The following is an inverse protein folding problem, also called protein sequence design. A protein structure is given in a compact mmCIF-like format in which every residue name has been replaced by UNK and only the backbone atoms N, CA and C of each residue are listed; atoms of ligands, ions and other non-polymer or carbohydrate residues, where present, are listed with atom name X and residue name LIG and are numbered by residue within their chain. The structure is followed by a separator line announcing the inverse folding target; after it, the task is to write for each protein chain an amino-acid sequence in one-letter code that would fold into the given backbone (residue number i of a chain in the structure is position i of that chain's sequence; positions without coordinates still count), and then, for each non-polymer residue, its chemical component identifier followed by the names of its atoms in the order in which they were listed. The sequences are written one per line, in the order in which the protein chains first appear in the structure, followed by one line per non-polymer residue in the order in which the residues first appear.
data_IF_184664693890
#
_entry.id   IF_184664693890
#
_cell.length_a   1.000
_cell.length_b   1.000
_cell.length_c   1.000
_cell.angle_alpha   90.00
_cell.angle_beta   90.00
_cell.angle_gamma   90.00
#
_symmetry.space_group_name_H-M   'P 1'
#
loop_
_entity.id
_entity.type
_entity.pdbx_description
1 polymer ?
#
# COMPACT_ATOMS: atom_id res chain seq x y z
N UNK A 1 15.16 4.52 -11.95
CA UNK A 1 14.61 4.87 -10.67
C UNK A 1 13.04 4.57 -10.83
N UNK A 2 11.97 3.39 -10.18
CA UNK A 2 10.49 3.36 -10.77
C UNK A 2 10.29 4.32 -10.06
N UNK A 3 9.68 5.28 -11.09
CA UNK A 3 8.95 6.72 -10.40
C UNK A 3 7.77 5.76 -9.81
N UNK A 4 7.61 6.42 -8.67
CA UNK A 4 6.31 6.26 -7.55
C UNK A 4 5.30 6.65 -8.28
N UNK A 5 4.25 5.35 -8.36
CA UNK A 5 3.04 5.39 -8.96
C UNK A 5 2.03 5.98 -8.12
N UNK A 6 1.30 7.22 -8.96
CA UNK A 6 0.68 7.82 -8.89
C UNK A 6 -1.09 7.32 -8.44
N UNK A 7 -1.28 7.32 -6.88
CA UNK A 7 -2.72 6.11 -6.84
C UNK A 7 -3.78 6.97 -7.41
N UNK A 8 -3.85 8.05 -8.37
CA UNK A 8 -5.35 8.85 -8.42
C UNK A 8 -5.05 8.00 -9.78
N UNK A 9 -4.09 7.96 -10.39
CA UNK A 9 -3.95 6.78 -11.85
C UNK A 9 -4.10 5.40 -11.61
N UNK A 10 -3.19 4.46 -10.60
CA UNK A 10 -3.11 3.18 -10.17
C UNK A 10 -3.01 2.70 -9.23
N UNK A 11 -4.19 2.87 -8.18
CA UNK A 11 -4.44 2.97 -6.99
C UNK A 11 -3.50 1.08 -6.35
N UNK A 12 -3.64 0.47 -7.36
CA UNK A 12 -3.24 -0.78 -7.25
C UNK A 12 -1.61 -1.27 -7.15
N UNK A 13 -1.20 -0.35 -8.50
CA UNK A 13 0.55 -0.07 -8.26
C UNK A 13 1.12 0.73 -7.25
N UNK A 14 0.41 1.67 -6.36
CA UNK A 14 0.73 2.07 -5.56
C UNK A 14 0.82 1.58 -4.39
N UNK A 15 -0.48 1.08 -3.94
CA UNK A 15 -0.23 -0.09 -2.46
C UNK A 15 0.34 -0.88 -2.71
N UNK A 16 1.06 -1.47 -4.02
CA UNK A 16 2.07 -2.50 -3.79
C UNK A 16 3.60 -1.85 -3.44
N UNK A 17 3.89 -0.72 -4.27
CA UNK A 17 4.99 0.23 -4.22
C UNK A 17 5.13 0.50 -2.83
N UNK A 18 4.02 0.97 -1.65
CA UNK A 18 4.33 1.35 -0.70
C UNK A 18 4.55 0.19 0.48
N UNK A 19 4.06 -1.14 0.05
CA UNK A 19 4.52 -2.44 1.19
C UNK A 19 5.40 -2.94 0.41
N UNK A 20 6.17 -2.50 -0.55
CA UNK A 20 7.60 -2.72 -1.13
C UNK A 20 8.29 -1.72 0.05
N UNK A 21 8.49 -0.92 -0.41
CA UNK A 21 8.97 0.17 0.77
C UNK A 21 9.15 0.00 2.12
N UNK A 22 7.97 -0.62 2.99
CA UNK A 22 8.01 -0.69 3.66
C UNK A 22 8.41 -1.65 4.61
N UNK A 23 8.79 -3.04 3.63
CA UNK A 23 9.39 -4.25 3.46
C UNK A 23 10.89 -4.23 3.31
N UNK A 24 11.34 -3.02 2.44
CA UNK A 24 12.25 -2.54 1.91
C UNK A 24 13.48 -1.84 3.44
N UNK A 25 12.35 -1.07 4.00
CA UNK A 25 13.02 0.07 4.82
C UNK A 25 12.73 -0.61 6.37
N UNK A 26 12.86 -1.95 6.01
CA UNK A 26 12.45 -3.08 7.96
C UNK A 26 11.33 -2.66 8.36
N UNK A 27 10.57 -1.93 8.10
CA UNK A 27 9.46 -1.51 8.72
C UNK A 27 8.53 -2.59 9.04
N UNK A 28 8.04 -3.96 8.19
CA UNK A 28 7.33 -4.73 8.51
C UNK A 28 8.16 -5.42 9.09
N UNK A 29 8.12 -6.51 10.55
CA UNK A 29 8.67 -7.67 11.12
C UNK A 29 8.12 -8.66 10.29
N UNK A 30 9.49 -9.44 9.48
CA UNK A 30 9.52 -10.70 8.84
C UNK A 30 9.76 -11.49 9.56
N UNK A 31 9.04 -11.73 10.41
CA UNK A 31 8.82 -13.22 11.30
C UNK A 31 8.12 -14.20 10.30
N UNK A 32 8.53 -15.21 10.49
CA UNK A 32 8.19 -16.54 9.26
C UNK A 32 6.91 -16.96 8.78
N UNK A 33 6.17 -16.09 9.06
CA UNK A 33 4.12 -16.52 8.91
C UNK A 33 3.58 -15.27 8.77
N UNK A 34 4.40 -13.75 8.86
CA UNK A 34 3.61 -12.27 8.66
C UNK A 34 2.74 -12.13 6.96
N UNK A 35 2.69 -13.56 6.11
CA UNK A 35 2.01 -12.47 5.15
C UNK A 35 0.56 -12.38 5.27
N UNK A 36 0.42 -13.02 6.08
CA UNK A 36 -1.31 -12.38 6.28
C UNK A 36 -1.51 -10.97 6.40
N UNK A 37 -0.65 -10.58 7.53
CA UNK A 37 0.31 -8.85 7.61
C UNK A 37 0.17 -8.13 6.68
N UNK A 38 1.34 -8.67 6.01
CA UNK A 38 1.64 -8.13 4.54
C UNK A 38 0.55 -7.73 3.61
N UNK A 39 -0.38 -8.97 3.11
CA UNK A 39 -1.65 -9.04 2.42
C UNK A 39 -2.81 -7.78 3.55
N UNK A 40 -2.57 -8.07 4.63
CA UNK A 40 -3.63 -6.96 4.91
C UNK A 40 -3.08 -5.72 4.74
N UNK A 41 -2.23 -4.80 5.06
CA UNK A 41 -1.22 -3.85 4.34
C UNK A 41 -1.94 -3.01 3.29
N UNK A 42 -1.67 -4.12 2.04
CA UNK A 42 -1.78 -4.01 0.84
C UNK A 42 -3.25 -3.67 0.71
N UNK A 43 -4.44 -3.78 1.51
CA UNK A 43 -5.94 -4.12 1.44
C UNK A 43 -6.10 -2.73 1.69
N UNK A 44 -5.56 -2.44 3.20
CA UNK A 44 -5.59 -0.86 3.52
C UNK A 44 -4.99 0.04 2.67
N UNK A 45 -4.30 -0.18 2.10
CA UNK A 45 -3.13 0.71 1.59
C UNK A 45 -4.46 1.31 -0.04
N UNK A 46 -4.45 0.05 -0.69
CA UNK A 46 -5.51 0.18 -1.72
C UNK A 46 -6.77 0.25 -1.68
N UNK A 47 -7.46 0.59 -0.10
CA UNK A 47 -8.71 1.01 -0.16
C UNK A 47 -8.74 2.33 0.00
N UNK A 48 -7.82 3.14 1.01
CA UNK A 48 -6.88 4.37 1.05
C UNK A 48 -7.07 5.14 -0.39
N UNK A 49 -6.52 4.41 -0.98
CA UNK A 49 -6.05 5.01 -2.10
C UNK A 49 -7.91 5.60 -3.38
N UNK A 50 -8.09 4.10 -2.85
CA UNK A 50 -9.31 4.10 -3.59
C UNK A 50 -10.16 5.48 -3.31
N UNK A 51 -10.47 4.93 -2.19
CA UNK A 51 -11.23 6.52 -1.06
C UNK A 51 -11.47 8.01 -1.61
N UNK A 52 -10.12 7.94 -1.32
CA UNK A 52 -9.29 8.68 -2.18
C UNK A 52 -9.68 9.41 -3.43
N UNK A 53 -9.25 8.99 -4.41
CA UNK A 53 -9.95 8.70 -5.83
C UNK A 53 -11.70 9.32 -5.98
N UNK A 54 -12.48 8.58 -4.93
CA UNK A 54 -13.63 8.59 -4.87
C UNK A 54 -14.44 9.80 -4.11
N UNK A 55 -13.59 10.86 -3.73
CA UNK A 55 -13.69 12.29 -2.79
C UNK A 55 -14.55 11.82 -1.57
N UNK A 56 -13.76 10.75 -1.02
CA UNK A 56 -14.31 10.31 0.62
C UNK A 56 -13.22 10.07 0.99
N UNK A 57 -13.16 11.94 1.05
CA UNK A 57 -12.25 12.09 2.58
C UNK A 57 -12.88 11.76 3.97
N UNK A 58 -12.06 10.73 4.63
CA UNK A 58 -12.62 10.23 6.13
C UNK A 58 -12.82 11.57 6.77
N UNK A 59 -14.45 11.64 6.86
CA UNK A 59 -15.11 12.80 7.83
C UNK A 59 -15.02 12.43 8.96
#
# INVERSE_FOLDING_TARGET
MSDIADPSTNAEQAAMQLVVELIRAERVPMHHSNVDGVLSMYDQALNHFKKLNNGESDS
#
